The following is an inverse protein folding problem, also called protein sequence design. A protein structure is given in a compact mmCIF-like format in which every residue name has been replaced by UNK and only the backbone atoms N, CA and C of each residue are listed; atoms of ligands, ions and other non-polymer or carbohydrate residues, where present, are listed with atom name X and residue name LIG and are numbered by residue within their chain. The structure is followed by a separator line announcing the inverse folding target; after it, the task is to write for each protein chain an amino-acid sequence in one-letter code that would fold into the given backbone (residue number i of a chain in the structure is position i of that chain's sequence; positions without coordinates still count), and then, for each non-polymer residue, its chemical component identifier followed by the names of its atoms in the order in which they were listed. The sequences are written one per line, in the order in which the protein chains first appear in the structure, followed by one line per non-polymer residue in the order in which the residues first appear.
data_IF_081759526935
#
_entry.id   IF_081759526935
#
_cell.length_a   1.000
_cell.length_b   1.000
_cell.length_c   1.000
_cell.angle_alpha   90.00
_cell.angle_beta   90.00
_cell.angle_gamma   90.00
#
_symmetry.space_group_name_H-M   'P 1'
#
loop_
_entity.id
_entity.type
_entity.pdbx_description
1 polymer ?
#
# COMPACT_ATOMS: atom_id res chain seq x y z
N UNK A 1 -17.04 69.53 1.44
CA UNK A 1 -15.95 68.19 1.07
C UNK A 1 -17.00 66.58 1.14
N UNK A 2 -16.75 65.79 -0.20
CA UNK A 2 -17.44 64.84 -0.37
C UNK A 2 -16.29 63.65 0.02
N UNK A 3 -15.80 63.16 1.27
CA UNK A 3 -15.08 62.30 1.08
C UNK A 3 -15.62 61.00 0.48
N UNK A 4 -14.80 60.15 -0.51
CA UNK A 4 -14.99 58.64 -1.00
C UNK A 4 -14.47 57.97 -0.53
N UNK A 5 -15.04 57.23 0.06
CA UNK A 5 -14.99 55.59 0.66
C UNK A 5 -13.86 54.82 -0.47
N UNK A 6 -12.88 54.58 -0.20
CA UNK A 6 -12.20 53.79 -1.45
C UNK A 6 -12.25 52.11 -0.37
N UNK A 7 -12.82 51.18 -1.23
CA UNK A 7 -13.62 49.77 -0.79
C UNK A 7 -12.25 49.33 -1.39
N UNK A 8 -11.21 48.38 -0.99
CA UNK A 8 -10.31 47.80 -1.13
C UNK A 8 -11.22 46.21 -1.10
N UNK A 9 -11.51 45.46 -2.08
CA UNK A 9 -11.60 44.34 -2.52
C UNK A 9 -10.63 43.11 -2.07
N UNK A 10 -10.02 42.92 -1.29
CA UNK A 10 -9.23 42.04 -0.84
C UNK A 10 -9.84 40.66 -1.53
N UNK A 11 -9.03 40.33 -2.95
CA UNK A 11 -9.22 38.98 -3.53
C UNK A 11 -8.22 38.10 -2.61
N UNK A 12 -9.15 37.27 -2.00
CA UNK A 12 -8.17 35.66 -1.00
C UNK A 12 -7.67 35.04 -2.20
N UNK A 13 -6.38 35.02 -3.03
CA UNK A 13 -5.99 33.83 -3.74
C UNK A 13 -6.23 32.67 -2.93
N UNK A 14 -7.63 31.53 -3.08
CA UNK A 14 -7.47 30.15 -2.66
C UNK A 14 -5.95 29.69 -3.04
N UNK A 15 -4.77 29.57 -2.81
CA UNK A 15 -3.66 28.73 -2.86
C UNK A 15 -4.38 27.15 -3.01
N UNK A 16 -4.27 26.30 -3.60
CA UNK A 16 -4.85 25.28 -3.47
C UNK A 16 -3.71 24.29 -2.71
N UNK A 17 -3.60 24.21 -1.59
CA UNK A 17 -3.30 23.48 -0.48
C UNK A 17 -2.55 21.83 -1.02
N UNK A 18 -1.02 21.98 -1.36
CA UNK A 18 -0.76 20.89 -1.77
C UNK A 18 -0.60 19.92 -0.66
N UNK A 19 -1.43 18.50 -0.88
CA UNK A 19 -1.07 17.31 0.07
C UNK A 19 0.07 17.11 0.44
N UNK A 20 1.12 17.47 0.76
CA UNK A 20 2.83 17.10 1.05
C UNK A 20 2.28 15.29 1.79
N UNK A 21 2.34 14.68 0.68
CA UNK A 21 2.92 13.39 1.46
C UNK A 21 4.21 13.30 1.70
N UNK A 22 4.59 12.27 2.65
CA UNK A 22 6.13 11.70 3.22
C UNK A 22 6.58 11.94 1.94
N UNK A 23 8.06 12.04 1.55
CA UNK A 23 8.50 11.81 0.42
C UNK A 23 9.04 10.51 0.42
N UNK A 24 8.92 9.67 1.51
CA UNK A 24 9.38 7.49 1.77
C UNK A 24 8.29 7.08 0.94
N UNK A 25 6.83 7.24 1.62
CA UNK A 25 5.31 6.89 1.07
C UNK A 25 5.75 7.14 -0.76
N UNK A 26 5.98 8.27 -0.92
CA UNK A 26 5.56 8.75 -2.24
C UNK A 26 6.82 7.86 -3.20
N UNK A 27 7.98 8.04 -2.62
CA UNK A 27 9.19 6.69 -3.23
C UNK A 27 8.99 5.41 -3.04
N UNK A 28 7.59 5.32 -2.05
CA UNK A 28 7.53 3.96 -1.85
C UNK A 28 6.72 3.29 -3.20
N UNK A 29 5.48 4.08 -3.21
CA UNK A 29 4.49 4.18 -4.45
C UNK A 29 5.02 4.23 -5.94
N UNK A 30 5.97 4.74 -6.39
CA UNK A 30 6.53 4.96 -7.35
C UNK A 30 7.34 3.82 -8.00
N UNK A 31 8.13 3.57 -6.36
CA UNK A 31 8.57 1.93 -7.01
C UNK A 31 7.85 1.21 -7.42
N UNK A 32 6.95 0.70 -6.71
CA UNK A 32 5.73 -0.11 -6.87
C UNK A 32 4.95 0.21 -8.24
N UNK A 33 4.90 1.06 -8.59
CA UNK A 33 4.04 1.34 -9.84
C UNK A 33 5.14 1.11 -11.09
N UNK A 34 6.68 1.70 -10.90
CA UNK A 34 7.43 1.07 -11.68
C UNK A 34 7.30 -0.55 -12.04
N UNK A 35 7.29 -1.18 -10.95
CA UNK A 35 7.87 -2.38 -10.61
C UNK A 35 6.18 -3.47 -11.19
N UNK A 36 4.82 -2.40 -11.75
CA UNK A 36 3.75 -2.55 -12.02
C UNK A 36 3.43 -3.70 -11.15
N UNK A 37 3.33 -3.28 -9.55
CA UNK A 37 2.93 -3.75 -8.85
C UNK A 37 1.62 -2.75 -8.77
N UNK A 38 1.63 -1.84 -8.40
CA UNK A 38 0.27 -0.64 -8.49
C UNK A 38 0.28 0.16 -9.50
N UNK A 39 -1.03 0.58 -9.60
CA UNK A 39 -0.82 1.46 -11.37
C UNK A 39 0.13 3.17 -10.74
N UNK A 40 0.39 3.16 -11.44
CA UNK A 40 1.25 4.09 -12.14
C UNK A 40 0.67 5.79 -12.06
N UNK A 41 1.07 6.88 -11.25
CA UNK A 41 0.03 7.86 -11.02
C UNK A 41 1.29 9.16 -10.35
N UNK A 42 2.65 8.38 -10.66
CA UNK A 42 3.97 9.27 -10.69
C UNK A 42 3.58 10.21 -10.92
N UNK A 43 2.87 10.88 -12.18
CA UNK A 43 2.35 12.31 -12.57
C UNK A 43 1.67 12.92 -12.08
N UNK A 44 0.70 11.98 -11.11
CA UNK A 44 -0.90 12.95 -10.42
C UNK A 44 -0.46 12.48 -9.10
N UNK A 45 0.64 12.22 -8.19
CA UNK A 45 0.84 11.21 -6.71
C UNK A 45 -0.78 11.70 -5.96
N UNK A 46 -1.56 12.48 -6.25
CA UNK A 46 -2.70 12.83 -5.29
C UNK A 46 -3.52 11.25 -5.40
N UNK A 47 -3.34 11.06 -6.86
CA UNK A 47 -4.01 9.79 -7.71
C UNK A 47 -3.88 8.77 -6.74
N UNK A 48 -2.48 8.02 -6.09
CA UNK A 48 -2.27 7.37 -5.30
C UNK A 48 -3.29 7.22 -3.91
N UNK A 49 -3.68 8.25 -3.63
CA UNK A 49 -4.74 8.35 -2.34
C UNK A 49 -4.11 7.56 -1.13
N UNK A 50 -2.65 8.29 -0.98
CA UNK A 50 -2.27 7.03 -0.04
C UNK A 50 -2.66 7.35 1.40
N UNK A 51 -3.11 8.57 2.23
CA UNK A 51 -4.06 8.13 3.24
C UNK A 51 -5.09 7.67 3.40
N UNK A 52 -5.83 6.96 2.27
CA UNK A 52 -6.64 6.54 2.52
C UNK A 52 -6.66 4.77 2.64
N UNK A 53 -7.24 3.99 3.61
CA UNK A 53 -7.37 2.95 3.66
C UNK A 53 -7.55 1.79 2.16
N UNK A 54 -7.05 0.88 2.12
CA UNK A 54 -7.47 -0.30 1.50
C UNK A 54 -8.31 -1.15 1.48
N UNK A 55 -8.96 -1.60 0.29
CA UNK A 55 -10.10 -2.43 0.34
C UNK A 55 -9.34 -3.69 0.22
N UNK A 56 -10.51 -4.50 0.59
CA UNK A 56 -9.54 -6.21 0.58
C UNK A 56 -8.96 -6.56 -0.87
N UNK A 57 -10.38 -6.09 -1.41
CA UNK A 57 -10.10 -6.00 -3.17
C UNK A 57 -9.09 -5.74 -4.05
N UNK A 58 -8.39 -4.20 -3.73
CA UNK A 58 -7.65 -3.87 -3.92
C UNK A 58 -5.72 -4.50 -3.17
N UNK A 59 -6.53 -4.87 -1.88
CA UNK A 59 -4.82 -5.71 -1.46
C UNK A 59 -4.42 -7.03 -2.21
N UNK A 60 -5.98 -7.45 -2.14
CA UNK A 60 -5.52 -8.58 -3.06
C UNK A 60 -4.54 -8.40 -4.95
N UNK A 61 -5.06 -7.55 -5.47
CA UNK A 61 -4.48 -7.31 -6.55
C UNK A 61 -2.98 -6.78 -5.99
N UNK A 62 -2.51 -5.66 -5.19
CA UNK A 62 -1.49 -5.69 -4.75
C UNK A 62 -0.39 -6.97 -4.30
N UNK A 63 -1.08 -8.03 -3.52
CA UNK A 63 -0.44 -9.25 -3.00
C UNK A 63 0.29 -10.42 -4.52
N UNK A 64 -1.15 -10.20 -5.32
CA UNK A 64 -0.71 -10.64 -6.65
C UNK A 64 0.28 -10.82 -7.40
N UNK A 65 -0.03 -9.47 -7.38
CA UNK A 65 1.45 -8.54 -8.54
C UNK A 65 2.79 -8.95 -7.55
N UNK A 66 2.92 -8.56 -6.20
CA UNK A 66 3.62 -8.81 -5.66
C UNK A 66 4.10 -10.42 -5.79
N UNK A 67 3.78 -10.85 -5.72
CA UNK A 67 3.93 -12.92 -5.87
C UNK A 67 4.21 -13.17 -7.27
N UNK A 68 4.30 -12.66 -8.47
CA UNK A 68 4.52 -12.56 -9.42
C UNK A 68 3.58 -13.83 -10.37
N UNK A 69 2.96 -13.81 -9.87
CA UNK A 69 1.57 -14.80 -9.88
C UNK A 69 0.91 -14.34 -11.34
N UNK A 70 1.03 -15.33 -12.35
CA UNK A 70 -0.18 -14.74 -13.49
C UNK A 70 -1.43 -15.17 -12.60
N UNK A 71 -2.45 -13.96 -13.42
CA UNK A 71 -3.74 -14.13 -13.51
C UNK A 71 -4.56 -14.30 -14.31
N UNK A 72 -5.29 -15.02 -14.74
CA UNK A 72 -6.19 -15.42 -15.79
C UNK A 72 -7.12 -14.96 -15.46
N UNK A 73 -7.84 -14.21 -16.62
CA UNK A 73 -8.68 -13.18 -16.89
C UNK A 73 -10.09 -14.25 -17.00
N UNK A 74 -10.57 -14.72 -15.87
CA UNK A 74 -11.18 -16.04 -14.77
C UNK A 74 -11.96 -15.76 -13.89
N UNK A 75 -13.29 -15.74 -13.77
CA UNK A 75 -14.02 -16.25 -12.27
C UNK A 75 -14.41 -17.26 -12.25
N UNK A 76 -14.54 -17.79 -11.50
CA UNK A 76 -15.21 -19.13 -11.47
C UNK A 76 -16.39 -19.58 -10.50
N UNK A 77 -16.63 -18.21 -9.52
CA UNK A 77 -17.55 -18.39 -8.99
C UNK A 77 -17.32 -18.43 -7.38
N UNK A 78 -16.38 -18.89 -6.85
CA UNK A 78 -16.15 -19.56 -5.83
C UNK A 78 -16.41 -18.37 -4.38
N UNK A 79 -16.91 -16.99 -4.72
CA UNK A 79 -17.28 -16.10 -3.46
C UNK A 79 -18.76 -15.73 -3.91
N UNK A 80 -19.78 -15.74 -3.34
CA UNK A 80 -20.99 -15.22 -3.50
C UNK A 80 -21.24 -14.29 -3.77
N UNK A 81 -20.51 -13.15 -3.01
CA UNK A 81 -20.69 -11.43 -3.10
C UNK A 81 -19.41 -10.86 -4.27
N UNK A 82 -18.95 -12.29 -5.52
CA UNK A 82 -18.27 -11.13 -6.41
C UNK A 82 -18.63 -12.31 -7.73
N UNK A 83 -18.89 -11.34 -8.78
CA UNK A 83 -19.36 -11.73 -9.88
C UNK A 83 -18.62 -11.95 -11.24
N UNK A 84 -18.50 -12.99 -12.14
CA UNK A 84 -17.54 -12.52 -13.28
C UNK A 84 -17.32 -10.90 -13.94
N UNK A 85 -18.39 -10.07 -13.72
CA UNK A 85 -18.33 -8.77 -13.93
C UNK A 85 -17.26 -8.16 -12.83
N UNK A 86 -16.57 -8.80 -11.91
CA UNK A 86 -16.25 -7.49 -11.24
C UNK A 86 -14.81 -8.26 -11.17
N UNK A 87 -13.94 -7.11 -11.66
CA UNK A 87 -12.47 -7.40 -11.64
C UNK A 87 -11.54 -7.69 -10.95
N UNK A 88 -11.96 -7.80 -9.29
CA UNK A 88 -11.74 -8.33 -8.60
C UNK A 88 -11.65 -9.79 -8.44
N UNK A 89 -12.39 -10.62 -8.51
CA UNK A 89 -12.55 -11.71 -8.65
C UNK A 89 -11.50 -12.98 -9.10
N UNK A 90 -10.77 -12.88 -10.78
CA UNK A 90 -9.82 -13.37 -10.64
C UNK A 90 -8.63 -13.33 -9.64
N UNK A 91 -8.50 -12.28 -8.91
CA UNK A 91 -7.27 -11.84 -7.83
C UNK A 91 -7.99 -12.94 -6.46
N UNK A 92 -9.18 -12.42 -6.06
CA UNK A 92 -9.52 -13.29 -5.36
C UNK A 92 -9.52 -14.65 -5.14
N UNK A 93 -9.46 -15.05 -6.38
CA UNK A 93 -9.73 -17.01 -6.78
C UNK A 93 -8.47 -17.31 -7.27
N UNK A 94 -7.34 -16.22 -7.63
CA UNK A 94 -5.89 -17.13 -7.69
C UNK A 94 -5.32 -17.31 -5.92
N UNK A 95 -5.84 -16.07 -5.21
CA UNK A 95 -5.28 -15.48 -3.78
C UNK A 95 -5.91 -17.49 -3.31
N UNK A 96 -6.85 -17.61 -3.61
CA UNK A 96 -7.69 -18.91 -2.95
C UNK A 96 -6.83 -19.82 -3.14
N UNK A 97 -6.70 -20.33 -4.88
CA UNK A 97 -6.17 -21.64 -5.09
C UNK A 97 -4.29 -21.11 -4.86
N UNK A 98 -3.99 -20.47 -4.59
CA UNK A 98 -2.42 -19.95 -4.15
C UNK A 98 -2.53 -20.20 -2.74
N UNK A 99 -3.65 -20.45 -1.81
CA UNK A 99 -3.97 -20.92 -0.17
C UNK A 99 -3.18 -19.58 0.31
N UNK A 100 -3.17 -18.27 0.07
CA UNK A 100 -3.23 -17.21 0.58
C UNK A 100 -4.01 -16.67 0.80
N UNK A 101 -5.27 -16.88 0.87
CA UNK A 101 -6.63 -16.52 1.94
C UNK A 101 -7.54 -18.18 2.02
N UNK A 102 -7.93 -17.89 2.89
CA UNK A 102 -8.70 -19.01 3.58
C UNK A 102 -10.52 -18.91 2.55
N UNK A 103 -10.69 -20.09 1.76
CA UNK A 103 -11.60 -20.30 1.89
C UNK A 103 -13.38 -19.72 2.62
N UNK A 104 -14.36 -18.78 2.31
CA UNK A 104 -15.15 -18.50 2.84
C UNK A 104 -16.41 -18.29 1.92
N UNK A 105 -17.77 -18.33 2.43
CA UNK A 105 -18.84 -18.24 1.48
C UNK A 105 -18.26 -16.63 0.75
N UNK A 106 -18.71 -15.94 1.34
CA UNK A 106 -18.37 -14.10 1.01
C UNK A 106 -16.80 -13.73 1.11
N UNK A 107 -16.51 -12.88 0.35
CA UNK A 107 -14.79 -12.51 0.00
C UNK A 107 -15.08 -11.34 0.74
N UNK A 108 -15.77 -10.73 0.96
CA UNK A 108 -16.26 -8.94 1.44
C UNK A 108 -15.21 -8.07 0.73
N UNK A 109 -15.39 -7.69 -0.75
CA UNK A 109 -14.62 -6.86 -1.36
C UNK A 109 -14.12 -5.39 -1.04
N UNK A 110 -15.67 -4.92 -0.26
CA UNK A 110 -15.26 -3.62 -0.10
C UNK A 110 -14.85 -3.59 1.37
N UNK A 111 -14.52 -4.14 2.20
CA UNK A 111 -14.49 -3.73 3.56
C UNK A 111 -12.89 -3.72 3.46
N UNK A 112 -12.49 -2.76 4.35
CA UNK A 112 -10.90 -2.24 4.74
C UNK A 112 -10.01 -3.76 5.10
N UNK A 113 -9.07 -3.72 5.10
CA UNK A 113 -7.79 -4.68 6.02
C UNK A 113 -7.60 -4.09 6.85
N UNK A 114 -6.82 -5.02 7.84
CA UNK A 114 -6.04 -4.61 9.01
C UNK A 114 -4.78 -4.51 8.40
N UNK A 115 -3.90 -4.24 9.32
CA UNK A 115 -2.51 -3.71 9.51
C UNK A 115 -1.84 -5.32 9.41
N UNK A 116 -2.47 -6.14 10.33
CA UNK A 116 -1.55 -7.33 10.78
C UNK A 116 -2.08 -8.43 9.00
N UNK A 117 -3.47 -8.05 8.64
CA UNK A 117 -3.89 -9.33 7.63
C UNK A 117 -3.12 -8.87 6.55
N UNK A 118 -2.69 -7.24 5.77
CA UNK A 118 -2.07 -7.01 5.01
C UNK A 118 -0.33 -7.31 5.11
N UNK A 119 0.45 -7.59 6.14
CA UNK A 119 1.45 -7.75 6.54
C UNK A 119 2.09 -9.30 5.97
N UNK A 120 0.64 -10.24 6.51
CA UNK A 120 0.74 -11.74 6.17
C UNK A 120 0.38 -11.69 4.46
N UNK A 121 0.01 -10.84 3.83
CA UNK A 121 -0.55 -11.28 2.61
C UNK A 121 0.79 -10.67 1.84
N UNK A 122 1.18 -9.85 2.33
CA UNK A 122 2.89 -9.49 1.93
C UNK A 122 3.61 -10.12 1.69
N UNK A 123 4.00 -10.63 3.47
CA UNK A 123 5.20 -11.49 3.89
C UNK A 123 5.03 -12.76 2.79
N UNK A 124 3.64 -13.32 2.83
CA UNK A 124 3.39 -14.78 1.98
C UNK A 124 3.67 -14.68 0.13
N UNK A 125 3.17 -13.27 -0.18
CA UNK A 125 3.11 -13.26 -1.44
C UNK A 125 4.85 -13.30 -2.29
N UNK A 126 6.00 -12.61 -0.91
CA UNK A 126 7.45 -12.76 -1.18
C UNK A 126 7.42 -13.98 -0.91
N UNK A 127 7.03 -14.74 0.08
CA UNK A 127 7.76 -16.30 0.56
C UNK A 127 8.28 -15.91 1.72
N UNK A 128 8.10 -15.06 2.34
CA UNK A 128 8.65 -14.89 4.17
C UNK A 128 8.28 -15.23 5.16
N UNK A 129 8.87 -16.23 6.03
CA UNK A 129 8.20 -16.86 6.57
C UNK A 129 8.00 -15.79 7.74
N UNK A 130 7.25 -16.09 8.85
CA UNK A 130 7.31 -15.64 10.09
C UNK A 130 8.05 -16.26 11.47
N UNK A 131 7.89 -15.54 12.43
CA UNK A 131 8.47 -16.20 13.81
C UNK A 131 7.81 -17.61 14.25
N UNK A 132 8.27 -18.64 14.77
CA UNK A 132 8.06 -19.83 16.20
C UNK A 132 7.37 -18.53 16.79
N UNK A 133 7.17 -17.36 17.18
CA UNK A 133 6.02 -16.81 18.35
C UNK A 133 4.70 -17.61 18.54
N UNK A 134 4.31 -18.06 19.36
CA UNK A 134 2.95 -18.20 19.89
C UNK A 134 1.41 -17.51 19.31
N UNK A 135 1.70 -16.40 19.09
CA UNK A 135 0.77 -15.62 18.23
C UNK A 135 1.19 -15.41 16.99
N UNK A 136 0.31 -16.20 16.12
CA UNK A 136 0.62 -15.62 14.70
C UNK A 136 1.22 -14.42 14.38
N UNK A 137 0.70 -13.72 14.94
CA UNK A 137 0.44 -12.19 14.39
C UNK A 137 1.85 -11.29 14.94
N UNK A 138 1.96 -12.00 15.70
CA UNK A 138 3.38 -11.65 16.64
C UNK A 138 4.25 -12.22 15.74
N UNK A 139 4.14 -12.89 15.41
CA UNK A 139 5.27 -13.73 14.35
C UNK A 139 5.70 -13.74 13.41
N UNK A 140 4.61 -12.60 12.66
CA UNK A 140 4.46 -11.91 11.23
C UNK A 140 5.59 -10.52 11.42
N UNK A 141 5.10 -9.62 12.58
CA UNK A 141 5.74 -8.64 13.07
C UNK A 141 6.95 -8.84 13.58
N UNK A 142 7.25 -9.32 14.06
CA UNK A 142 9.08 -9.85 14.77
C UNK A 142 10.01 -10.21 13.35
N UNK A 143 9.35 -10.85 12.39
CA UNK A 143 9.83 -11.85 11.21
C UNK A 143 10.33 -9.86 10.54
N UNK A 144 9.26 -9.41 10.22
CA UNK A 144 9.29 -8.38 9.09
C UNK A 144 9.96 -6.93 9.73
N UNK A 145 10.06 -6.95 11.08
CA UNK A 145 10.67 -5.85 11.69
C UNK A 145 12.21 -6.46 11.54
N UNK A 146 12.45 -7.46 12.47
CA UNK A 146 14.32 -8.28 12.19
C UNK A 146 14.34 -8.34 10.40
N UNK A 147 13.81 -8.42 9.32
CA UNK A 147 14.10 -8.12 7.79
C UNK A 147 14.46 -6.59 7.46
N UNK A 148 13.85 -6.15 8.08
CA UNK A 148 13.74 -4.20 7.94
C UNK A 148 12.89 -4.16 6.85
N UNK A 149 11.54 -4.99 6.77
CA UNK A 149 10.54 -4.46 6.15
C UNK A 149 9.47 -3.66 6.73
N UNK A 150 9.19 -3.84 7.91
CA UNK A 150 8.66 -2.13 9.04
C UNK A 150 9.48 -1.41 9.41
N UNK A 151 9.12 -0.06 9.07
CA UNK A 151 9.43 1.23 9.34
C UNK A 151 9.43 1.60 11.03
N UNK A 152 8.31 1.18 11.79
CA UNK A 152 7.92 0.82 13.01
C UNK A 152 7.49 -0.58 13.17
N UNK A 153 8.30 -1.61 14.29
CA UNK A 153 6.90 -2.36 14.89
C UNK A 153 5.68 -2.01 15.47
N UNK A 154 4.68 -3.10 15.29
CA UNK A 154 3.29 -2.64 16.20
C UNK A 154 2.69 -3.85 16.62
N UNK A 155 1.61 -3.72 17.79
CA UNK A 155 0.77 -4.33 18.26
C UNK A 155 -0.23 -4.56 18.63
N UNK A 156 -1.22 -3.14 17.89
CA UNK A 156 -2.21 -2.59 17.89
C UNK A 156 -2.62 -3.43 15.69
N UNK A 157 -2.82 -5.14 15.62
CA UNK A 157 -2.79 -5.63 14.71
C UNK A 157 -3.99 -5.36 14.33
N UNK A 158 -5.09 -4.73 14.40
CA UNK A 158 -6.86 -4.71 13.88
C UNK A 158 -6.82 -2.96 13.25
N UNK A 159 -5.86 -2.14 13.77
CA UNK A 159 -5.61 -1.23 12.62
C UNK A 159 -5.95 -1.36 11.45
N UNK A 160 -6.96 -0.33 10.45
CA UNK A 160 -6.95 -0.52 9.37
C UNK A 160 -6.24 0.34 8.59
N UNK A 161 -5.38 -0.61 7.74
CA UNK A 161 -4.13 -0.09 6.72
C UNK A 161 -4.58 0.85 5.59
N UNK A 162 -3.38 1.87 5.96
CA UNK A 162 -3.54 2.96 4.47
C UNK A 162 -2.83 2.16 3.46
N UNK A 163 -2.96 3.25 2.55
CA UNK A 163 -1.82 2.98 1.38
C UNK A 163 -1.10 2.89 1.39
N UNK A 164 -0.18 3.86 2.06
CA UNK A 164 0.90 4.51 1.97
C UNK A 164 1.77 3.12 2.91
N UNK A 165 1.42 2.67 4.07
CA UNK A 165 1.72 1.66 5.12
C UNK A 165 1.86 0.49 4.30
N UNK A 166 0.78 -0.17 3.22
CA UNK A 166 1.23 -1.05 2.23
C UNK A 166 2.20 -0.93 1.10
N UNK A 167 2.10 0.09 0.91
CA UNK A 167 3.40 0.16 -0.36
C UNK A 167 5.12 0.57 0.37
N UNK A 168 4.76 1.27 1.54
CA UNK A 168 5.99 1.18 2.36
C UNK A 168 6.89 0.07 2.61
N UNK A 169 6.27 -1.06 3.16
CA UNK A 169 5.78 -2.40 2.90
C UNK A 169 6.48 -3.26 2.33
N UNK A 170 5.27 -2.90 1.31
CA UNK A 170 5.85 -3.66 -0.33
C UNK A 170 7.20 -3.24 -0.60
N UNK A 171 7.45 -2.02 -0.60
CA UNK A 171 8.58 -2.31 -1.32
C UNK A 171 10.09 -2.26 -0.67
N UNK A 172 9.70 -2.16 0.53
CA UNK A 172 11.14 -2.91 1.59
C UNK A 172 11.37 -3.87 1.58
N UNK A 173 10.01 -5.18 0.79
CA UNK A 173 10.44 -6.30 0.47
C UNK A 173 11.47 -6.50 -0.65
N UNK A 174 12.18 -5.29 -1.18
CA UNK A 174 12.71 -5.79 -2.47
C UNK A 174 14.03 -4.54 -1.76
N UNK A 175 15.38 -5.65 -2.19
CA UNK A 175 16.36 -4.99 -1.58
C UNK A 175 17.18 -4.12 -2.40
N UNK A 176 16.22 -3.69 -3.56
CA UNK A 176 16.86 -2.16 -4.59
C UNK A 176 16.01 -1.38 -4.28
N UNK A 177 15.17 -1.57 -3.36
CA UNK A 177 14.32 0.09 -3.13
C UNK A 177 15.24 1.08 -2.27
N UNK A 178 15.34 2.05 -2.54
CA UNK A 178 15.54 2.81 -1.47
C UNK A 178 15.16 4.62 -1.77
N UNK A 179 14.45 5.16 -0.90
CA UNK A 179 13.88 6.30 -1.01
C UNK A 179 14.72 7.25 -1.24
N UNK A 180 14.08 8.49 -1.97
CA UNK A 180 14.33 9.78 -2.44
C UNK A 180 15.74 10.02 -1.28
N UNK A 181 15.23 10.45 -0.60
CA UNK A 181 15.70 10.96 0.95
C UNK A 181 17.25 10.15 1.40
N UNK A 182 17.05 8.64 1.66
CA UNK A 182 18.04 7.74 1.85
C UNK A 182 19.17 8.15 0.52
N UNK A 183 18.89 8.22 -0.81
CA UNK A 183 19.72 8.53 -2.14
C UNK A 183 20.23 9.68 -2.12
N UNK A 184 19.45 10.97 -1.42
CA UNK A 184 20.29 11.81 -1.14
C UNK A 184 21.75 12.37 0.01
N UNK A 185 21.18 11.35 1.02
CA UNK A 185 21.48 11.03 2.20
C UNK A 185 22.80 10.65 1.79
N UNK A 186 22.75 9.31 1.09
CA UNK A 186 23.96 8.56 0.38
C UNK A 186 25.20 9.43 -0.23
N UNK A 187 24.63 10.27 -1.06
CA UNK A 187 25.31 11.02 -1.97
C UNK A 187 25.64 12.25 -1.55
N UNK A 188 25.18 13.00 -0.61
CA UNK A 188 26.26 13.72 0.67
C UNK A 188 26.92 13.48 1.41
N UNK A 189 26.84 12.02 1.67
CA UNK A 189 28.07 11.21 2.84
C UNK A 189 28.86 11.18 1.54
N UNK A 190 28.70 10.32 0.59
CA UNK A 190 29.71 9.91 -0.32
C UNK A 190 30.97 11.40 -0.48
N UNK A 191 30.18 13.09 -1.00
CA UNK A 191 30.94 14.28 -1.38
C UNK A 191 31.57 14.43 0.18
N UNK A 192 31.13 14.06 1.43
CA UNK A 192 32.11 14.50 2.49
C UNK A 192 33.08 13.93 3.19
N UNK A 193 33.35 12.71 2.22
CA UNK A 193 34.64 11.71 2.27
C UNK A 193 35.89 12.39 1.59
#
# INVERSE_FOLDING_TARGET
MKKRLLTFIVLASIIPQTIAYNDYDLSAANFLAKEKIIKDWSNQPEKFELNNNITRREMLKVMINLSGLKVENKCDGNFKDLTSSDWSCKYAEKALKASFIAANENFRPNDNITKIESLKLIMQAKYLAKSNAKDWRKGYVEAADKAGILNESFDDYDTLATRAWIFDIGANTYNNFVSDEEEIKNIIDEFSE
#
